data_IF_324310739974
#
_entry.id   IF_324310739974
#
_cell.length_a   1.000
_cell.length_b   1.000
_cell.length_c   1.000
_cell.angle_alpha   90.00
_cell.angle_beta   90.00
_cell.angle_gamma   90.00
#
_symmetry.space_group_name_H-M   'P 1'
#
loop_
_entity.id
_entity.type
_entity.pdbx_description
1 polymer ?
#
# COMPACT_ATOMS: atom_id res chain seq x y z
N UNK A 1 38.13 21.67 9.29
CA UNK A 1 36.63 21.98 9.15
C UNK A 1 35.91 22.11 8.20
N UNK A 2 35.03 21.26 7.37
CA UNK A 2 34.60 21.55 6.21
C UNK A 2 33.43 22.38 6.94
N UNK A 3 32.67 23.68 6.08
CA UNK A 3 32.09 24.43 6.17
C UNK A 3 30.56 23.28 5.78
N UNK A 4 30.05 23.36 6.38
CA UNK A 4 28.39 22.87 5.99
C UNK A 4 27.79 24.04 5.39
N UNK A 5 27.72 23.46 3.34
CA UNK A 5 26.97 24.35 3.17
C UNK A 5 25.79 24.28 3.38
N UNK A 6 24.48 24.87 3.96
CA UNK A 6 22.97 24.80 4.30
C UNK A 6 22.51 24.71 3.25
N UNK A 7 21.93 23.52 3.20
CA UNK A 7 21.05 23.30 1.81
C UNK A 7 21.65 22.67 0.45
N UNK A 8 22.93 22.11 0.66
CA UNK A 8 23.69 21.47 -0.45
C UNK A 8 22.98 20.18 -0.59
N UNK A 9 22.81 19.47 0.13
CA UNK A 9 21.46 18.45 -0.39
C UNK A 9 20.22 18.85 -0.96
N UNK A 10 19.95 19.76 -0.32
CA UNK A 10 18.50 20.30 -1.27
C UNK A 10 18.61 20.74 -2.69
N UNK A 11 19.97 21.42 -2.87
CA UNK A 11 20.07 22.32 -4.42
C UNK A 11 20.44 20.92 -5.25
N UNK A 12 21.14 19.91 -4.59
CA UNK A 12 21.85 18.53 -5.24
C UNK A 12 20.52 18.11 -5.75
N UNK A 13 19.28 17.60 -4.96
CA UNK A 13 18.26 17.36 -5.23
C UNK A 13 17.11 18.15 -6.17
N UNK A 14 16.92 18.92 -6.22
CA UNK A 14 16.34 20.15 -7.17
C UNK A 14 17.27 19.91 -8.31
N UNK A 15 18.32 19.77 -8.40
CA UNK A 15 19.23 19.77 -9.51
C UNK A 15 19.03 18.18 -10.51
N UNK A 16 19.28 16.88 -9.85
CA UNK A 16 19.06 15.76 -9.85
C UNK A 16 17.68 15.31 -10.46
N UNK A 17 16.70 16.57 -9.66
CA UNK A 17 15.04 16.09 -10.27
C UNK A 17 14.82 16.79 -11.45
N UNK A 18 15.53 17.47 -11.87
CA UNK A 18 15.34 18.18 -13.20
C UNK A 18 15.78 17.79 -13.97
N UNK A 19 17.23 16.92 -13.90
CA UNK A 19 18.11 16.55 -15.32
C UNK A 19 16.93 14.57 -15.23
N UNK A 20 16.43 14.27 -14.19
CA UNK A 20 16.14 13.14 -14.01
C UNK A 20 14.54 12.71 -15.01
N UNK A 21 13.65 14.14 -14.88
CA UNK A 21 12.62 13.80 -14.92
C UNK A 21 12.50 13.83 -16.71
N UNK A 22 13.20 14.77 -17.35
CA UNK A 22 12.96 14.69 -18.63
C UNK A 22 14.02 12.90 -19.35
N UNK A 23 14.62 12.42 -18.64
CA UNK A 23 15.56 11.19 -18.94
C UNK A 23 14.06 10.20 -18.76
N UNK A 24 13.69 10.26 -17.31
CA UNK A 24 12.52 9.30 -17.26
C UNK A 24 11.71 9.31 -18.15
N UNK A 25 11.02 10.58 -18.20
CA UNK A 25 9.70 10.64 -19.66
C UNK A 25 10.22 10.10 -20.85
N UNK A 26 11.17 10.71 -21.30
CA UNK A 26 11.67 9.57 -22.95
C UNK A 26 11.90 8.26 -22.50
N UNK A 27 12.14 7.70 -21.54
CA UNK A 27 12.43 6.03 -21.43
C UNK A 27 11.20 5.41 -21.38
N UNK A 28 10.13 5.54 -20.84
CA UNK A 28 8.95 5.35 -19.70
C UNK A 28 9.15 4.96 -19.12
N UNK A 29 9.94 5.28 -17.80
CA UNK A 29 10.85 4.30 -16.81
C UNK A 29 10.00 4.96 -15.47
N UNK A 30 9.79 4.20 -14.68
CA UNK A 30 9.28 4.23 -13.17
C UNK A 30 10.42 4.42 -12.22
N UNK A 31 10.56 5.47 -11.50
CA UNK A 31 11.74 5.59 -10.86
C UNK A 31 10.79 5.51 -8.84
N UNK A 32 11.50 5.00 -8.17
CA UNK A 32 11.43 4.68 -6.65
C UNK A 32 11.96 5.68 -6.10
N UNK A 33 11.82 6.75 -5.19
CA UNK A 33 12.62 7.03 -3.98
C UNK A 33 12.24 6.60 -2.86
N UNK A 34 13.14 5.86 -2.24
CA UNK A 34 12.83 5.50 -0.62
C UNK A 34 13.49 6.35 -0.23
N UNK A 35 12.96 7.13 0.94
CA UNK A 35 13.53 8.07 1.91
C UNK A 35 13.25 7.90 3.44
N UNK A 36 13.76 8.24 4.41
CA UNK A 36 13.75 8.34 6.09
C UNK A 36 13.27 9.20 6.10
N UNK A 37 12.02 9.15 7.45
CA UNK A 37 11.75 10.63 7.75
C UNK A 37 12.40 10.80 8.97
N UNK A 38 12.62 12.04 9.09
CA UNK A 38 13.43 12.70 10.10
C UNK A 38 12.44 13.90 10.54
N UNK A 39 12.88 14.30 11.73
CA UNK A 39 12.24 15.17 13.01
C UNK A 39 12.96 16.96 12.60
N UNK A 40 12.06 17.75 12.60
CA UNK A 40 12.27 19.06 12.27
C UNK A 40 12.37 19.68 13.76
N UNK A 41 13.71 20.09 14.12
CA UNK A 41 14.05 20.72 15.41
C UNK A 41 12.95 21.90 15.50
N UNK A 42 12.95 22.62 16.47
CA UNK A 42 11.94 24.10 16.89
C UNK A 42 11.04 23.96 16.42
N UNK A 43 10.21 23.02 15.71
CA UNK A 43 9.00 22.81 15.28
C UNK A 43 7.49 22.64 16.23
N UNK A 44 6.73 24.12 17.25
CA UNK A 44 5.91 23.88 18.27
C UNK A 44 4.53 23.50 18.17
N UNK A 45 3.99 23.78 16.71
CA UNK A 45 3.16 23.50 16.28
C UNK A 45 2.85 22.85 14.68
N UNK A 46 1.80 21.73 14.38
CA UNK A 46 1.77 20.91 13.35
C UNK A 46 2.80 19.64 13.48
N UNK A 47 2.66 19.43 12.11
CA UNK A 47 3.86 18.30 12.20
C UNK A 47 5.07 18.16 11.57
N UNK A 48 6.31 17.80 12.69
CA UNK A 48 7.48 17.96 12.26
C UNK A 48 8.08 17.31 11.45
N UNK A 49 7.76 16.28 11.11
CA UNK A 49 7.58 15.41 10.11
C UNK A 49 8.28 15.54 8.79
N UNK A 50 9.67 15.62 8.34
CA UNK A 50 10.64 15.95 6.90
C UNK A 50 11.07 14.98 6.49
N UNK A 51 11.24 14.80 5.06
CA UNK A 51 12.20 14.23 4.59
C UNK A 51 13.79 14.82 4.42
N UNK A 52 14.83 14.43 4.47
CA UNK A 52 16.18 15.05 3.63
C UNK A 52 16.16 15.38 2.34
N UNK A 53 16.76 16.60 1.64
CA UNK A 53 17.07 16.41 0.47
C UNK A 53 15.86 17.96 -0.31
N UNK A 54 15.20 18.41 0.56
CA UNK A 54 14.20 19.52 0.45
C UNK A 54 13.21 19.23 -0.15
N UNK A 55 12.27 20.03 -0.69
CA UNK A 55 11.35 19.92 -1.05
C UNK A 55 11.46 19.30 -2.38
N UNK A 56 12.52 19.48 -3.09
CA UNK A 56 12.08 19.29 -4.55
C UNK A 56 11.03 17.99 -4.80
N UNK A 57 12.01 16.48 -4.12
CA UNK A 57 11.54 15.71 -4.55
C UNK A 57 9.52 15.39 -4.34
N UNK A 58 9.23 16.05 -3.18
CA UNK A 58 7.64 16.45 -2.71
C UNK A 58 6.93 16.77 -3.74
N UNK A 59 7.72 17.70 -4.62
CA UNK A 59 7.12 18.59 -6.44
C UNK A 59 6.95 17.72 -6.82
N UNK A 60 8.01 16.77 -7.78
CA UNK A 60 8.39 16.17 -8.74
C UNK A 60 7.56 15.08 -8.70
N UNK A 61 7.30 14.21 -7.11
CA UNK A 61 6.67 13.33 -7.25
C UNK A 61 5.33 12.88 -7.62
N UNK A 62 4.84 12.12 -8.45
CA UNK A 62 3.46 11.48 -8.75
C UNK A 62 2.48 10.84 -7.88
N UNK A 63 3.39 10.16 -6.98
CA UNK A 63 2.77 9.33 -5.85
C UNK A 63 3.62 9.01 -4.52
N UNK A 64 3.14 9.72 -3.93
CA UNK A 64 3.77 9.45 -2.07
C UNK A 64 3.04 8.76 -1.62
N UNK A 65 4.21 7.65 -0.70
CA UNK A 65 3.47 6.61 0.12
C UNK A 65 4.12 6.78 1.46
N UNK A 66 3.59 6.64 2.52
CA UNK A 66 3.97 6.76 3.73
C UNK A 66 3.90 5.39 4.60
N UNK A 67 4.95 4.80 5.06
CA UNK A 67 4.95 3.58 5.13
C UNK A 67 5.73 3.68 6.75
N UNK A 68 4.29 2.89 7.60
CA UNK A 68 5.29 2.99 9.26
C UNK A 68 4.99 1.72 9.59
N UNK A 69 5.90 1.03 10.67
CA UNK A 69 5.17 -0.15 11.26
C UNK A 69 4.52 0.35 12.64
N UNK A 70 3.28 -0.35 12.76
CA UNK A 70 1.88 -0.16 13.51
C UNK A 70 2.66 -1.33 14.80
N UNK A 71 2.62 -2.35 14.50
CA UNK A 71 2.99 -3.38 15.74
C UNK A 71 4.25 -4.17 15.28
N UNK A 72 4.67 -4.82 16.72
CA UNK A 72 5.79 -6.07 16.36
C UNK A 72 4.88 -7.00 16.32
N UNK A 73 4.81 -8.14 15.59
CA UNK A 73 4.09 -9.27 15.48
C UNK A 73 5.28 -10.46 16.12
N UNK A 74 4.59 -10.84 17.44
CA UNK A 74 5.51 -12.04 18.05
C UNK A 74 4.20 -13.32 18.17
N UNK A 75 5.85 -14.54 18.48
CA UNK A 75 4.78 -15.85 18.80
C UNK A 75 5.64 -16.34 19.81
N UNK A 76 5.26 -17.13 20.75
CA UNK A 76 6.36 -17.25 22.14
C UNK A 76 6.82 -16.39 22.51
N UNK A 77 6.99 -15.13 22.63
CA UNK A 77 8.06 -14.08 22.82
C UNK A 77 9.34 -13.75 22.18
N UNK A 78 9.48 -14.04 20.53
CA UNK A 78 9.93 -14.22 20.10
C UNK A 78 8.84 -12.97 18.24
N UNK A 79 10.16 -12.34 18.39
CA UNK A 79 9.70 -11.39 16.97
C UNK A 79 10.10 -12.26 15.61
N UNK A 80 8.84 -12.08 15.38
CA UNK A 80 9.09 -13.11 13.77
C UNK A 80 8.53 -11.90 12.68
N UNK A 81 7.81 -10.93 13.03
CA UNK A 81 7.48 -10.24 11.94
C UNK A 81 6.91 -8.74 12.33
N UNK A 82 6.58 -8.11 11.53
CA UNK A 82 5.55 -6.56 11.74
C UNK A 82 4.57 -6.47 11.01
N UNK A 83 3.52 -5.96 11.61
CA UNK A 83 2.57 -5.31 11.20
C UNK A 83 2.91 -3.63 10.53
N UNK A 84 2.84 -3.38 9.13
CA UNK A 84 3.03 -2.01 8.76
C UNK A 84 1.40 -1.82 8.18
N UNK A 85 1.59 -0.55 8.30
CA UNK A 85 0.78 0.28 7.44
C UNK A 85 1.10 1.45 6.39
N UNK A 86 0.81 1.09 4.81
CA UNK A 86 1.49 2.18 3.81
C UNK A 86 -0.04 3.29 3.42
N UNK A 87 -0.03 4.43 3.42
CA UNK A 87 -0.90 5.29 3.39
C UNK A 87 -0.44 5.86 2.47
N UNK A 88 -1.38 6.56 1.27
CA UNK A 88 -0.72 7.08 -0.13
C UNK A 88 -1.23 8.42 0.54
N UNK A 89 -0.70 9.31 0.35
CA UNK A 89 -0.39 10.73 1.17
C UNK A 89 -0.28 12.25 -0.05
N UNK A 90 0.15 11.40 -1.66
CA UNK A 90 0.13 12.01 -2.55
C UNK A 90 -0.66 11.15 -3.54
N UNK A 91 -1.25 11.51 -4.09
CA UNK A 91 -1.70 11.14 -6.04
C UNK A 91 -1.75 11.68 -6.92
N UNK A 92 -1.35 11.94 -7.93
CA UNK A 92 -1.23 12.77 -9.62
C UNK A 92 -2.56 11.67 -10.12
N UNK A 93 -2.41 10.52 -10.27
CA UNK A 93 -3.31 9.15 -11.08
C UNK A 93 -4.35 8.54 -10.44
N UNK A 94 -4.31 8.84 -9.51
CA UNK A 94 -6.05 8.71 -8.40
C UNK A 94 -6.22 9.44 -7.43
N UNK A 95 -7.56 9.01 -6.75
CA UNK A 95 -8.28 9.71 -5.32
C UNK A 95 -6.86 9.33 -4.40
N UNK A 96 -6.33 10.31 -3.31
CA UNK A 96 -5.19 9.66 -2.13
C UNK A 96 -6.26 9.29 -1.10
N UNK A 97 -5.24 9.38 0.10
CA UNK A 97 -5.93 8.90 1.10
C UNK A 97 -6.19 7.50 1.55
N UNK A 98 -5.87 6.53 0.64
CA UNK A 98 -5.96 5.29 0.40
C UNK A 98 -5.37 4.69 1.20
N UNK A 99 -5.58 3.66 2.17
CA UNK A 99 -4.09 2.92 3.06
C UNK A 99 -4.45 1.56 2.99
N UNK A 100 -3.58 0.83 3.18
CA UNK A 100 -3.61 -0.66 3.77
C UNK A 100 -2.53 -1.28 4.67
N UNK A 101 -2.75 -2.42 5.42
CA UNK A 101 -1.91 -2.84 6.51
C UNK A 101 -1.95 -4.12 6.06
N UNK A 102 -0.79 -4.19 6.47
CA UNK A 102 -0.05 -5.69 6.03
C UNK A 102 0.93 -6.65 6.96
N UNK A 103 1.26 -7.92 7.03
CA UNK A 103 2.44 -8.08 7.96
C UNK A 103 3.66 -8.76 7.41
N UNK A 104 4.41 -8.00 7.98
CA UNK A 104 6.17 -8.05 7.02
C UNK A 104 6.75 -9.16 7.91
N UNK A 105 6.60 -10.93 7.69
CA UNK A 105 7.66 -11.94 8.17
C UNK A 105 9.15 -11.53 8.52
N UNK A 106 9.86 -11.90 8.91
CA UNK A 106 10.96 -12.08 8.89
C UNK A 106 11.75 -13.07 8.10
N UNK A 107 12.76 -13.01 6.82
CA UNK A 107 13.17 -13.61 6.17
C UNK A 107 11.98 -13.86 5.02
N UNK A 108 10.46 -14.04 5.39
CA UNK A 108 9.68 -14.20 4.40
C UNK A 108 9.23 -13.08 3.79
N UNK A 109 9.37 -11.68 4.06
CA UNK A 109 8.88 -10.71 3.47
C UNK A 109 7.07 -10.50 3.58
N UNK A 110 6.55 -9.81 2.56
CA UNK A 110 4.98 -9.64 3.11
C UNK A 110 4.50 -11.24 2.80
N UNK A 111 3.35 -11.43 3.84
CA UNK A 111 2.47 -11.89 4.12
C UNK A 111 1.19 -12.07 3.80
N UNK A 112 1.32 -12.76 2.33
CA UNK A 112 -0.19 -12.74 1.06
C UNK A 112 -1.28 -13.87 1.97
N UNK A 113 -0.77 -14.53 2.23
CA UNK A 113 -1.70 -15.59 3.17
C UNK A 113 -2.61 -14.67 4.34
N UNK A 114 -1.68 -13.92 5.09
CA UNK A 114 -2.16 -12.76 6.14
C UNK A 114 -3.15 -11.96 5.65
N UNK A 115 -2.74 -11.60 4.52
CA UNK A 115 -3.98 -10.71 3.47
C UNK A 115 -5.24 -10.66 3.13
N UNK A 116 -4.89 -12.57 2.69
CA UNK A 116 -6.17 -12.89 2.50
C UNK A 116 -6.97 -13.63 3.40
N UNK A 117 -6.28 -14.12 4.84
CA UNK A 117 -7.60 -14.02 5.78
C UNK A 117 -7.93 -12.48 6.38
N UNK A 118 -7.59 -11.13 6.35
CA UNK A 118 -7.71 -9.84 6.54
C UNK A 118 -9.21 -9.40 6.10
N UNK A 119 -8.54 -9.46 4.57
CA UNK A 119 -9.56 -9.20 3.56
C UNK A 119 -10.63 -10.20 3.56
N UNK A 120 -10.85 -11.16 3.79
CA UNK A 120 -11.75 -12.15 3.51
C UNK A 120 -13.05 -11.94 4.66
N UNK A 121 -12.12 -11.88 6.14
CA UNK A 121 -13.41 -11.28 7.11
C UNK A 121 -13.83 -10.19 7.01
N UNK A 122 -12.83 -8.84 5.97
CA UNK A 122 -13.29 -7.40 5.85
C UNK A 122 -14.57 -7.56 4.71
N UNK A 123 -14.37 -8.80 3.98
CA UNK A 123 -15.49 -9.01 2.86
C UNK A 123 -16.76 -9.95 2.76
N UNK A 124 -16.42 -10.57 4.46
CA UNK A 124 -17.62 -11.66 4.64
C UNK A 124 -17.49 -12.82 4.03
N UNK A 125 -16.44 -12.93 3.41
CA UNK A 125 -15.72 -14.38 2.81
C UNK A 125 -15.68 -15.38 3.64
N UNK A 126 -14.94 -14.69 4.98
CA UNK A 126 -14.25 -15.79 5.87
C UNK A 126 -15.61 -15.00 6.88
N UNK A 127 -16.12 -15.80 7.70
CA UNK A 127 -16.35 -15.68 9.00
C UNK A 127 -15.79 -15.43 10.06
N UNK A 128 -16.03 -14.22 11.21
CA UNK A 128 -15.05 -14.37 12.30
C UNK A 128 -16.32 -14.18 13.52
N UNK A 129 -16.04 -14.75 14.32
CA UNK A 129 -17.32 -14.94 15.69
C UNK A 129 -16.29 -15.27 17.09
N UNK A 130 -15.50 -13.88 17.50
CA UNK A 130 -14.58 -13.53 18.41
C UNK A 130 -13.37 -14.07 17.85
N UNK A 131 -12.44 -15.47 18.72
CA UNK A 131 -11.62 -16.01 18.35
C UNK A 131 -11.70 -17.41 17.26
N UNK A 132 -12.85 -17.30 16.47
CA UNK A 132 -13.22 -18.36 15.90
C UNK A 132 -13.51 -17.98 14.43
N UNK A 133 -12.75 -18.66 13.24
CA UNK A 133 -12.64 -18.42 11.60
C UNK A 133 -13.54 -19.19 11.49
N UNK A 134 -14.73 -19.14 10.34
CA UNK A 134 -15.19 -20.10 9.72
C UNK A 134 -14.89 -20.00 8.38
N UNK A 135 -13.93 -21.21 7.56
CA UNK A 135 -14.16 -20.81 6.09
C UNK A 135 -14.37 -22.23 5.47
N UNK A 136 -15.37 -21.58 4.41
CA UNK A 136 -16.16 -23.02 3.79
C UNK A 136 -16.88 -23.38 4.95
N UNK A 137 -16.78 -24.82 5.10
CA UNK A 137 -17.47 -25.60 6.29
C UNK A 137 -16.36 -25.91 7.43
N UNK A 138 -15.27 -25.64 7.10
CA UNK A 138 -14.36 -25.91 8.67
C UNK A 138 -14.09 -24.61 8.94
N UNK A 139 -14.50 -24.71 10.69
CA UNK A 139 -13.96 -23.72 12.05
C UNK A 139 -13.06 -24.26 12.55
N UNK A 140 -12.28 -22.59 12.15
CA UNK A 140 -10.83 -22.77 13.31
C UNK A 140 -10.80 -21.62 14.12
N UNK A 141 -9.67 -22.58 15.51
CA UNK A 141 -9.38 -21.24 16.19
C UNK A 141 -8.48 -20.51 16.18
N UNK A 142 -8.39 -19.44 15.91
CA UNK A 142 -7.30 -18.10 15.81
C UNK A 142 -7.02 -17.75 14.75
N UNK A 143 -6.39 -16.71 13.90
CA UNK A 143 -5.65 -16.48 13.12
C UNK A 143 -4.87 -17.03 12.22
N UNK A 144 -3.87 -17.74 13.34
CA UNK A 144 -2.59 -18.11 12.79
C UNK A 144 -3.32 -19.62 12.75
N UNK A 145 -3.96 -20.27 13.07
CA UNK A 145 -4.15 -21.23 12.42
C UNK A 145 -4.47 -21.43 11.17
N UNK A 146 -5.56 -20.53 11.03
CA UNK A 146 -6.35 -20.34 9.43
C UNK A 146 -4.89 -19.84 8.89
N UNK A 147 -3.86 -19.05 8.91
CA UNK A 147 -2.91 -19.19 7.89
C UNK A 147 -2.70 -20.45 7.75
N UNK A 148 -2.09 -20.87 8.89
CA UNK A 148 -1.53 -22.36 8.02
C UNK A 148 -2.76 -23.79 7.51
N UNK A 149 -3.63 -23.32 7.40
CA UNK A 149 -5.05 -24.37 7.07
C UNK A 149 -4.97 -23.85 5.72
N UNK A 150 -4.73 -22.30 4.90
CA UNK A 150 -4.68 -21.54 3.71
C UNK A 150 -3.64 -22.21 3.46
N UNK A 151 -2.22 -22.64 4.08
CA UNK A 151 -0.61 -22.96 3.32
C UNK A 151 -1.19 -24.08 2.91
N UNK A 152 -1.55 -25.17 3.82
CA UNK A 152 -1.71 -26.75 3.61
C UNK A 152 -2.80 -26.97 2.96
N UNK A 153 -4.15 -26.01 2.17
CA UNK A 153 -5.24 -26.27 0.98
C UNK A 153 -5.23 -24.95 0.16
N UNK A 154 -4.26 -25.22 -0.74
CA UNK A 154 -3.39 -23.93 -1.71
C UNK A 154 -4.96 -23.60 -2.50
N UNK A 155 -5.95 -24.39 -2.98
CA UNK A 155 -6.95 -24.53 -3.82
C UNK A 155 -7.95 -23.94 -3.10
N UNK A 156 -8.13 -23.70 -1.98
CA UNK A 156 -9.07 -23.22 -1.31
C UNK A 156 -8.41 -21.52 -0.81
N UNK A 157 -7.64 -21.08 -0.54
CA UNK A 157 -6.58 -20.51 -0.70
C UNK A 157 -6.95 -19.19 -2.20
N UNK A 158 -6.69 -20.53 -3.08
CA UNK A 158 -7.03 -19.49 -4.49
C UNK A 158 -8.22 -19.44 -4.73
N UNK A 159 -9.17 -20.21 -4.61
CA UNK A 159 -10.43 -19.30 -4.46
C UNK A 159 -11.06 -18.14 -3.44
N UNK A 160 -10.74 -18.20 -2.71
CA UNK A 160 -10.42 -16.92 -1.58
C UNK A 160 -10.45 -15.70 -2.01
N UNK A 161 -8.81 -15.86 -2.41
CA UNK A 161 -8.25 -14.60 -3.60
C UNK A 161 -8.98 -14.55 -4.41
N UNK A 162 -9.54 -15.45 -5.46
CA UNK A 162 -10.49 -14.47 -6.33
C UNK A 162 -12.15 -14.06 -5.82
N UNK A 163 -12.70 -14.64 -4.75
CA UNK A 163 -13.42 -14.18 -4.46
C UNK A 163 -13.41 -12.62 -3.45
N UNK A 164 -12.20 -12.12 -3.15
CA UNK A 164 -11.73 -10.91 -3.00
C UNK A 164 -11.35 -9.69 -3.71
N UNK A 165 -10.69 -10.38 -4.79
CA UNK A 165 -11.03 -9.73 -6.31
C UNK A 165 -11.91 -9.26 -6.66
N UNK A 166 -12.80 -9.88 -7.09
CA UNK A 166 -14.53 -9.57 -7.42
C UNK A 166 -14.84 -8.93 -6.67
N UNK A 167 -14.81 -9.05 -5.07
CA UNK A 167 -15.60 -8.27 -4.66
C UNK A 167 -14.18 -7.05 -4.41
N UNK A 168 -13.64 -6.51 -4.46
CA UNK A 168 -12.38 -5.92 -4.09
C UNK A 168 -13.24 -4.25 -4.02
N UNK A 169 -14.17 -3.98 -4.99
CA UNK A 169 -14.77 -2.74 -4.90
C UNK A 169 -15.85 -2.36 -4.15
N UNK A 170 -16.24 -3.52 -3.21
CA UNK A 170 -16.65 -3.14 -2.30
C UNK A 170 -15.57 -2.46 -0.79
N UNK A 171 -14.65 -2.85 -0.41
CA UNK A 171 -13.57 -1.92 -0.42
C UNK A 171 -13.46 -0.27 -0.27
N UNK A 172 -14.03 0.03 -1.77
CA UNK A 172 -14.06 1.23 -2.12
C UNK A 172 -15.03 2.47 -1.40
N UNK A 173 -14.86 3.86 -0.87
CA UNK A 173 -15.59 4.74 0.05
C UNK A 173 -16.92 4.51 -1.54
N UNK A 174 -18.02 4.71 -0.86
CA UNK A 174 -19.34 4.95 -1.70
C UNK A 174 -19.02 6.17 -3.15
N UNK A 175 -18.52 7.13 -2.96
CA UNK A 175 -17.97 8.18 -4.07
C UNK A 175 -16.91 7.16 -4.95
N UNK A 176 -15.81 6.35 -4.83
CA UNK A 176 -15.17 5.95 -5.43
C UNK A 176 -15.85 5.01 -6.17
N UNK A 177 -16.92 3.82 -5.50
CA UNK A 177 -17.49 2.98 -6.12
C UNK A 177 -18.56 3.74 -7.32
N UNK A 178 -18.93 4.66 -7.45
CA UNK A 178 -19.75 5.58 -7.84
C UNK A 178 -18.80 6.11 -8.98
N UNK A 179 -17.64 6.67 -9.15
CA UNK A 179 -16.59 6.52 -10.08
C UNK A 179 -16.12 5.60 -10.93
N UNK A 180 -16.10 4.67 -10.02
CA UNK A 180 -15.21 3.09 -10.75
C UNK A 180 -16.68 3.11 -11.83
N UNK A 181 -17.58 2.91 -11.61
CA UNK A 181 -18.89 2.12 -12.18
C UNK A 181 -19.05 3.49 -13.58
N UNK A 182 -19.05 4.73 -13.23
CA UNK A 182 -18.77 5.47 -14.32
C UNK A 182 -18.19 5.37 -15.30
N UNK A 183 -16.69 5.04 -15.18
CA UNK A 183 -15.81 5.16 -15.85
C UNK A 183 -15.47 3.82 -16.54
N UNK A 184 -16.24 2.33 -15.83
CA UNK A 184 -16.72 1.18 -16.76
C UNK A 184 -17.55 1.47 -17.46
N UNK A 185 -18.50 2.10 -17.87
CA UNK A 185 -19.57 2.94 -18.69
C UNK A 185 -19.07 3.33 -20.05
N UNK A 186 -17.92 4.31 -19.54
CA UNK A 186 -17.04 4.93 -20.58
C UNK A 186 -16.58 4.01 -21.39
N UNK A 187 -16.26 2.93 -21.28
CA UNK A 187 -15.18 2.49 -21.93
C UNK A 187 -16.02 0.90 -22.86
N UNK A 188 -17.43 1.10 -23.16
CA UNK A 188 -18.01 0.62 -23.84
C UNK A 188 -18.63 1.16 -25.10
N UNK A 189 -17.12 1.97 -25.54
CA UNK A 189 -17.21 2.38 -26.96
C UNK A 189 -17.27 1.35 -27.38
N UNK A 190 -18.13 1.04 -28.67
CA UNK A 190 -18.12 -0.39 -29.46
C UNK A 190 -17.10 -0.37 -30.78
N UNK A 191 -16.57 -1.29 -30.90
CA UNK A 191 -15.99 -1.41 -32.64
C UNK A 191 -16.33 -0.67 -33.47
N UNK A 192 -17.49 0.03 -33.37
CA UNK A 192 -18.29 -0.21 -34.57
C UNK A 192 -18.38 1.31 -35.04
N UNK A 193 -17.91 2.48 -34.28
CA UNK A 193 -17.58 4.07 -34.49
C UNK A 193 -16.31 4.34 -35.80
N UNK A 194 -15.75 3.14 -36.31
CA UNK A 194 -14.24 3.36 -36.96
C UNK A 194 -14.62 3.40 -38.18
N UNK A 195 -15.92 2.89 -38.93
CA UNK A 195 -15.92 2.72 -40.37
C UNK A 195 -16.86 4.18 -40.81
N UNK A 196 -16.06 4.92 -41.28
CA UNK A 196 -16.33 6.39 -42.10
C UNK A 196 -15.06 7.48 -42.13
#
# INVERSE_FOLDING_TARGET
MGDSVVGALARLMSQAMRRLAGCISKNGCTVIFINQLRQKIGVMYGNPETTPGGLALKYYASVRIDVRRIETLKVGGEMIGNRTRAKVIKNKCAPPFKEAEFDIMYGEGISKVGEIVDLGVKLEIIDKAGAWFTVGEQRIQGRDAVKEYLLCNPEVCANIEQQIRENAYKLMSPQARKAAQAAGRAVDVSADDFEG
#
